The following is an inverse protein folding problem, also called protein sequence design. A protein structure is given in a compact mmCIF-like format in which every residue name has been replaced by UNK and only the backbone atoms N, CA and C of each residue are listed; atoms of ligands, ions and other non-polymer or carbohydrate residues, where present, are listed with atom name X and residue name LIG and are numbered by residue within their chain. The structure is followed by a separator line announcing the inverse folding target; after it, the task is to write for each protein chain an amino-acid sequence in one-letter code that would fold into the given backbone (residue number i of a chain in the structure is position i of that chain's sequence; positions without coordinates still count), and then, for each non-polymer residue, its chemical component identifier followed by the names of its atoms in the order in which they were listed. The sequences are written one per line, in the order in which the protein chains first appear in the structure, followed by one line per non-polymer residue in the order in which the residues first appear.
data_IF_143630302592
#
_entry.id   IF_143630302592
#
_cell.length_a   1.000
_cell.length_b   1.000
_cell.length_c   1.000
_cell.angle_alpha   90.00
_cell.angle_beta   90.00
_cell.angle_gamma   90.00
#
_symmetry.space_group_name_H-M   'P 1'
#
loop_
_entity.id
_entity.type
_entity.pdbx_description
1 polymer ?
#
# COMPACT_ATOMS: atom_id res chain seq x y z
N UNK A 1 5.12 4.35 -9.34
CA UNK A 1 5.52 5.73 -8.72
C UNK A 1 4.22 5.78 -7.68
N UNK A 2 3.92 5.10 -6.60
CA UNK A 2 3.05 5.29 -5.80
C UNK A 2 2.89 6.52 -4.71
N UNK A 3 3.82 7.45 -4.39
CA UNK A 3 3.81 8.46 -4.22
C UNK A 3 2.98 9.71 -4.70
N UNK A 4 4.06 9.86 -6.13
CA UNK A 4 3.10 10.35 -7.24
C UNK A 4 1.91 9.64 -7.72
N UNK A 5 1.57 8.25 -7.81
CA UNK A 5 -0.02 8.10 -7.64
C UNK A 5 -0.53 8.98 -6.19
N UNK A 6 -0.48 9.11 -5.03
CA UNK A 6 -1.28 9.68 -3.72
C UNK A 6 -1.41 10.98 -4.48
N UNK A 7 -0.37 11.81 -4.67
CA UNK A 7 -0.64 13.47 -5.02
C UNK A 7 -1.43 13.37 -6.00
N UNK A 8 -1.65 12.67 -7.23
CA UNK A 8 -2.53 12.78 -8.45
C UNK A 8 -4.20 12.28 -7.87
N UNK A 9 -4.60 11.40 -6.66
CA UNK A 9 -5.42 11.43 -6.84
C UNK A 9 -5.81 12.02 -5.47
N UNK A 10 -5.16 13.04 -4.60
CA UNK A 10 -5.28 13.88 -3.45
C UNK A 10 -6.15 14.91 -4.44
N UNK A 11 -5.07 15.38 -5.57
CA UNK A 11 -5.43 16.77 -6.28
C UNK A 11 -6.50 16.02 -6.93
N UNK A 12 -7.22 14.96 -7.28
CA UNK A 12 -8.67 14.81 -8.31
C UNK A 12 -9.62 14.40 -7.55
N UNK A 13 -9.52 14.61 -6.28
CA UNK A 13 -11.09 14.33 -4.94
C UNK A 13 -11.68 15.99 -4.49
N UNK A 14 -12.74 15.77 -4.45
CA UNK A 14 -13.47 16.68 -3.84
C UNK A 14 -12.45 17.74 -2.50
N UNK A 15 -12.54 18.58 -1.85
CA UNK A 15 -12.40 18.94 -0.92
C UNK A 15 -12.43 18.14 0.53
N UNK A 16 -13.68 17.04 0.46
CA UNK A 16 -13.60 16.40 1.65
C UNK A 16 -14.02 14.89 1.18
N UNK A 17 -13.42 14.55 -0.27
CA UNK A 17 -13.32 13.19 -0.60
C UNK A 17 -12.42 12.43 -0.25
N UNK A 18 -12.60 10.90 0.14
CA UNK A 18 -12.24 9.62 0.43
C UNK A 18 -11.25 9.13 -0.40
N UNK A 19 -10.04 8.46 -0.56
CA UNK A 19 -9.94 7.39 -1.03
C UNK A 19 -10.05 6.09 -0.54
N UNK A 20 -10.34 4.94 -1.15
CA UNK A 20 -10.39 3.57 -0.27
C UNK A 20 -9.24 2.77 -1.28
N UNK A 21 -8.34 2.43 0.13
CA UNK A 21 -6.76 1.66 -0.91
C UNK A 21 -7.28 0.35 -0.44
N UNK A 22 -6.83 -0.72 -1.63
CA UNK A 22 -7.07 -2.09 -0.79
C UNK A 22 -6.14 -2.78 -1.26
N UNK A 23 -5.38 -2.84 -0.10
CA UNK A 23 -4.09 -4.31 -0.03
C UNK A 23 -3.87 -5.10 0.25
N UNK A 24 -2.87 -6.33 0.00
CA UNK A 24 -2.52 -7.36 0.66
C UNK A 24 -2.63 -6.96 2.13
N UNK A 25 -3.25 -7.78 2.70
CA UNK A 25 -2.81 -7.61 4.06
C UNK A 25 -1.68 -8.15 4.71
N UNK A 26 -0.65 -6.97 5.76
CA UNK A 26 0.24 -7.40 5.94
C UNK A 26 0.58 -6.61 7.27
N UNK A 27 1.68 -6.84 8.13
CA UNK A 27 2.21 -6.47 9.14
C UNK A 27 3.56 -5.61 8.85
N UNK A 28 3.72 -4.76 9.97
CA UNK A 28 4.79 -3.81 9.28
C UNK A 28 6.38 -4.61 9.52
N UNK A 29 6.23 -5.99 10.93
CA UNK A 29 7.42 -6.81 10.46
C UNK A 29 7.69 -7.95 9.72
N UNK A 30 8.11 -8.89 8.89
CA UNK A 30 8.55 -9.90 8.92
C UNK A 30 7.76 -10.82 9.42
N UNK A 31 8.28 -10.95 10.42
CA UNK A 31 8.11 -12.13 11.59
C UNK A 31 6.46 -12.13 11.84
N UNK A 32 5.37 -11.68 11.59
CA UNK A 32 4.36 -11.54 11.99
C UNK A 32 3.44 -12.17 10.40
N UNK A 33 4.47 -11.68 9.82
CA UNK A 33 3.66 -11.91 8.04
C UNK A 33 4.35 -13.61 7.83
N UNK A 34 5.04 -14.53 8.53
CA UNK A 34 5.34 -15.83 8.51
C UNK A 34 4.35 -16.53 8.50
N UNK A 35 3.29 -16.62 7.94
CA UNK A 35 1.90 -17.44 8.35
C UNK A 35 2.15 -18.12 6.42
N UNK A 36 0.87 -18.83 5.69
CA UNK A 36 0.99 -19.33 4.77
C UNK A 36 0.40 -18.51 3.80
N UNK A 37 0.03 -17.49 4.11
CA UNK A 37 -0.86 -16.61 3.30
C UNK A 37 -0.01 -15.64 2.94
N UNK A 38 0.93 -15.13 3.74
CA UNK A 38 1.94 -14.15 3.67
C UNK A 38 2.86 -14.81 2.83
N UNK A 39 3.26 -16.13 3.09
CA UNK A 39 4.19 -17.13 2.12
C UNK A 39 3.81 -17.27 0.82
N UNK A 40 2.48 -16.96 0.25
CA UNK A 40 2.02 -17.30 -0.96
C UNK A 40 1.96 -15.89 -2.01
N UNK A 41 1.69 -14.44 -0.95
CA UNK A 41 2.00 -13.16 -1.32
C UNK A 41 3.39 -13.08 -1.66
N UNK A 42 4.63 -13.01 -0.23
CA UNK A 42 5.81 -13.02 -0.82
C UNK A 42 6.48 -13.85 -2.17
N UNK A 43 6.04 -14.91 -2.42
CA UNK A 43 6.78 -15.57 -3.22
C UNK A 43 5.85 -15.23 -4.46
N UNK A 44 4.52 -14.86 -4.84
CA UNK A 44 3.68 -14.02 -5.90
C UNK A 44 4.56 -13.03 -6.33
N UNK A 45 4.59 -11.79 -4.99
CA UNK A 45 5.51 -10.44 -5.18
C UNK A 45 7.06 -10.86 -6.14
N UNK A 46 8.03 -11.29 -5.26
CA UNK A 46 9.09 -11.67 -5.63
C UNK A 46 9.23 -11.68 -6.79
N UNK A 47 8.41 -12.60 -7.67
CA UNK A 47 8.06 -12.97 -8.93
C UNK A 47 7.41 -12.26 -10.23
N UNK A 48 6.27 -11.51 -9.74
CA UNK A 48 5.42 -10.35 -10.08
C UNK A 48 6.14 -8.79 -9.64
N UNK A 49 5.34 -8.83 -8.77
CA UNK A 49 5.22 -7.32 -8.20
C UNK A 49 6.23 -6.03 -7.93
N UNK A 50 6.89 -6.71 -7.58
CA UNK A 50 8.30 -6.24 -7.13
C UNK A 50 9.24 -5.97 -8.42
N UNK A 51 9.52 -7.24 -9.28
CA UNK A 51 10.52 -6.71 -10.46
C UNK A 51 9.83 -5.68 -11.61
N UNK A 52 8.60 -6.03 -11.18
CA UNK A 52 7.85 -5.07 -12.42
C UNK A 52 7.75 -3.55 -11.81
N UNK A 53 7.66 -3.54 -10.26
CA UNK A 53 8.05 -1.97 -9.86
C UNK A 53 9.33 -1.26 -10.54
N UNK A 54 10.57 -2.66 -10.47
CA UNK A 54 11.95 -2.20 -10.41
C UNK A 54 12.01 -1.95 -12.22
N UNK A 55 11.44 -2.24 -13.05
CA UNK A 55 11.37 -1.92 -14.62
C UNK A 55 10.81 -0.56 -15.09
N UNK A 56 10.35 -0.17 -13.56
CA UNK A 56 9.74 1.48 -13.90
C UNK A 56 10.94 2.64 -13.29
N UNK A 57 10.65 3.24 -13.82
CA UNK A 57 11.38 4.81 -13.45
C UNK A 57 11.64 4.91 -12.13
N UNK A 58 10.43 5.08 -11.19
CA UNK A 58 10.86 5.44 -9.64
C UNK A 58 11.54 4.02 -8.62
N UNK A 59 11.09 2.94 -9.66
CA UNK A 59 11.60 2.17 -8.26
C UNK A 59 11.38 1.17 -7.43
N UNK A 60 10.40 2.13 -6.80
CA UNK A 60 10.03 1.87 -5.11
C UNK A 60 10.29 0.88 -4.74
N UNK A 61 9.29 -0.44 -5.47
CA UNK A 61 9.46 -1.81 -5.32
C UNK A 61 9.07 -2.33 -3.88
N UNK A 62 8.04 -1.70 -3.45
CA UNK A 62 6.77 -1.88 -2.58
C UNK A 62 6.38 -3.25 -1.79
N UNK A 63 6.15 -4.06 -3.56
CA UNK A 63 5.76 -5.27 -3.63
C UNK A 63 4.30 -5.74 -2.73
N UNK A 64 3.81 -6.46 -2.47
CA UNK A 64 2.56 -6.76 -2.14
C UNK A 64 2.50 -7.26 -0.69
N UNK A 65 3.62 -6.81 -0.12
CA UNK A 65 3.53 -7.04 1.48
C UNK A 65 4.20 -6.21 2.24
N UNK A 66 3.76 -4.42 1.72
CA UNK A 66 4.75 -3.41 2.28
C UNK A 66 4.30 -2.77 3.68
N UNK A 67 2.91 -2.97 4.13
CA UNK A 67 2.64 -3.04 5.71
C UNK A 67 1.70 -1.84 5.72
N UNK A 68 1.29 -1.72 6.63
CA UNK A 68 0.58 -0.17 6.69
C UNK A 68 1.40 1.11 7.23
N UNK A 69 2.24 0.78 7.70
CA UNK A 69 3.60 1.80 8.06
C UNK A 69 4.34 2.48 6.89
N UNK A 70 4.59 1.57 5.60
CA UNK A 70 5.00 1.83 4.70
C UNK A 70 4.11 2.68 3.61
N UNK A 71 2.86 1.99 3.66
CA UNK A 71 1.66 2.40 3.13
C UNK A 71 1.56 3.50 3.51
N UNK A 72 1.16 4.06 4.69
CA UNK A 72 1.06 5.66 5.61
C UNK A 72 2.21 6.92 5.19
N UNK A 73 3.26 6.38 5.29
CA UNK A 73 4.28 7.13 4.54
C UNK A 73 4.40 7.38 2.90
N UNK A 74 3.38 6.35 2.37
CA UNK A 74 3.72 6.96 1.10
C UNK A 74 2.58 7.79 0.61
N UNK A 75 1.05 7.04 1.33
CA UNK A 75 -0.02 8.03 0.93
C UNK A 75 0.16 9.24 1.50
N UNK A 76 0.76 9.63 2.58
CA UNK A 76 0.96 11.19 3.78
C UNK A 76 1.93 11.52 2.49
N UNK A 77 3.04 11.05 1.79
CA UNK A 77 3.81 12.11 1.62
C UNK A 77 2.79 12.26 -0.15
N UNK A 78 2.04 11.83 -0.39
CA UNK A 78 0.98 12.48 -1.40
C UNK A 78 0.04 13.75 -1.28
N UNK A 79 0.09 13.63 0.41
CA UNK A 79 -0.59 15.24 0.66
C UNK A 79 -1.64 14.66 1.42
N UNK A 80 -2.32 13.50 1.65
CA UNK A 80 -3.58 12.83 2.79
C UNK A 80 -3.17 13.03 4.02
N UNK A 81 -3.94 13.79 5.10
CA UNK A 81 -3.43 13.97 6.24
C UNK A 81 -3.94 13.02 7.37
N UNK A 82 -5.10 12.78 6.67
CA UNK A 82 -5.53 11.47 7.39
C UNK A 82 -5.46 9.90 7.12
N UNK A 83 -4.64 8.97 7.68
CA UNK A 83 -5.11 7.35 7.19
C UNK A 83 -5.37 6.49 8.27
N UNK A 84 -6.70 6.08 7.90
CA UNK A 84 -7.10 5.15 8.58
C UNK A 84 -7.27 3.74 8.16
N UNK A 85 -7.22 2.17 9.02
CA UNK A 85 -7.32 1.24 8.92
C UNK A 85 -9.23 0.96 8.91
N UNK A 86 -9.61 1.24 7.98
CA UNK A 86 -11.29 1.19 7.90
C UNK A 86 -11.74 -0.58 7.82
N UNK A 87 -11.00 -1.64 7.19
CA UNK A 87 -11.95 -2.91 7.37
C UNK A 87 -10.44 -3.87 7.02
N UNK A 88 -10.37 -5.31 7.47
CA UNK A 88 -9.89 -5.89 7.19
C UNK A 88 -10.02 -7.34 7.03
N UNK A 89 -9.70 -8.11 6.14
CA UNK A 89 -9.75 -9.74 6.59
C UNK A 89 -8.33 -10.51 6.61
N UNK A 90 -8.26 -11.95 6.70
CA UNK A 90 -6.92 -12.78 6.71
C UNK A 90 -6.26 -12.59 5.14
N UNK A 91 -6.97 -11.43 4.22
CA UNK A 91 -6.15 -11.17 2.49
C UNK A 91 -5.96 -10.25 2.66
N UNK A 92 -6.70 -9.31 2.83
CA UNK A 92 -6.73 -7.60 2.53
C UNK A 92 -6.80 -6.62 3.79
N UNK A 93 -6.03 -5.43 3.57
CA UNK A 93 -6.24 -4.38 4.60
C UNK A 93 -6.87 -3.51 3.49
N UNK A 94 -8.05 -2.70 3.95
CA UNK A 94 -8.59 -1.49 3.77
C UNK A 94 -7.81 -0.25 4.05
N UNK A 95 -7.43 0.64 3.75
CA UNK A 95 -7.21 1.90 4.08
C UNK A 95 -8.39 3.02 3.82
N UNK A 96 -8.40 3.74 4.48
CA UNK A 96 -9.15 5.12 4.38
C UNK A 96 -8.21 6.25 4.34
N UNK A 97 -7.83 7.24 3.20
CA UNK A 97 -7.27 8.06 3.44
C UNK A 97 -8.11 9.25 2.75
N UNK A 98 -8.10 10.82 3.70
CA UNK A 98 -8.91 12.13 3.59
C UNK A 98 -7.61 12.70 3.55
N UNK A 99 -8.16 14.52 2.99
CA UNK A 99 -7.23 15.51 2.85
C UNK A 99 -6.62 15.79 4.47
#
# INVERSE_FOLDING_TARGET
DPTGAATHVHGSLKPDGTWMIVEPFAHDHLAANLNPVGRVYYAASTFVCTPASVSQEVGLALGAQAGEARLRKVVTGGGFKRLRRAAETPFNMVLEARP
#
